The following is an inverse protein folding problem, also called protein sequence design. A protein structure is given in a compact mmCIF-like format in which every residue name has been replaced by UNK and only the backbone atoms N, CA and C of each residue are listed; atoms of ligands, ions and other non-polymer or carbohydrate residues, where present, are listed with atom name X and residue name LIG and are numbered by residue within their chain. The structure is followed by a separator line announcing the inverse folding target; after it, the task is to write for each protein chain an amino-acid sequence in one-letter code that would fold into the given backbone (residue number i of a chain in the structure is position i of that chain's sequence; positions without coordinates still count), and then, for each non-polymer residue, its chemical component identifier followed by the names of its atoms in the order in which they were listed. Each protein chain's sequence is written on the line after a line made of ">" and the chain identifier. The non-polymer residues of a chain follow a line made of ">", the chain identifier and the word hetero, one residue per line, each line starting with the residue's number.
data_IF_348462191027
#
_entry.id   IF_348462191027
#
_cell.length_a   1.000
_cell.length_b   1.000
_cell.length_c   1.000
_cell.angle_alpha   90.00
_cell.angle_beta   90.00
_cell.angle_gamma   90.00
#
_symmetry.space_group_name_H-M   'P 1'
#
loop_
_entity.id
_entity.type
_entity.pdbx_description
1 polymer ?
#
# COMPACT_ATOMS: atom_id res chain seq x y z
N UNK A 1 -2.97 0.89 20.31
CA UNK A 1 -2.12 0.15 19.72
C UNK A 1 -1.53 0.08 18.84
N UNK A 2 -1.32 -0.86 18.58
CA UNK A 2 -0.11 -0.82 17.38
C UNK A 2 -0.62 -0.53 16.07
N UNK A 3 0.33 0.31 16.00
CA UNK A 3 0.12 0.37 14.81
C UNK A 3 1.24 -0.52 13.93
N UNK A 4 1.68 -1.73 14.62
CA UNK A 4 1.96 -2.64 14.27
C UNK A 4 1.49 -3.15 12.42
N UNK A 5 2.35 -2.25 11.53
CA UNK A 5 1.27 -2.72 10.32
C UNK A 5 2.84 -3.76 10.13
N UNK A 6 2.73 -5.15 9.51
CA UNK A 6 3.21 -6.04 8.84
C UNK A 6 2.95 -6.57 7.94
N UNK A 7 4.01 -7.18 7.24
CA UNK A 7 4.10 -7.22 5.73
C UNK A 7 2.72 -8.25 5.12
N UNK A 8 2.48 -9.48 6.35
CA UNK A 8 1.34 -10.01 5.60
C UNK A 8 -0.17 -9.23 5.92
N UNK A 9 -0.23 -8.63 6.70
CA UNK A 9 -1.46 -7.83 6.77
C UNK A 9 -1.51 -6.86 5.94
N UNK A 10 -0.13 -6.06 5.25
CA UNK A 10 -0.48 -5.08 4.25
C UNK A 10 -0.59 -5.89 3.10
N UNK A 11 -0.58 -7.05 3.06
CA UNK A 11 -0.53 -7.51 1.27
C UNK A 11 -1.85 -7.97 1.26
N UNK A 12 -2.35 -8.33 2.57
CA UNK A 12 -3.80 -8.89 2.80
C UNK A 12 -5.19 -8.10 2.55
N UNK A 13 -4.82 -6.72 3.14
CA UNK A 13 -5.69 -5.38 3.41
C UNK A 13 -5.39 -5.23 1.88
N UNK A 14 -4.55 -4.98 1.58
CA UNK A 14 -4.63 -4.09 -0.28
C UNK A 14 -5.19 -5.50 -0.87
N UNK A 15 -5.01 -6.69 -0.73
CA UNK A 15 -5.90 -7.49 -2.05
C UNK A 15 -7.06 -7.19 -1.37
N UNK A 16 -7.69 -7.20 -0.61
CA UNK A 16 -9.28 -6.97 -0.04
C UNK A 16 -9.71 -5.40 -0.33
N UNK A 17 -9.03 -4.57 -0.85
CA UNK A 17 -9.75 -3.67 -1.74
C UNK A 17 -9.36 -2.36 -0.53
N UNK A 18 -8.80 -2.62 0.63
CA UNK A 18 -8.59 -1.25 1.20
C UNK A 18 -7.43 -0.34 0.59
N UNK A 19 -7.31 0.86 0.98
CA UNK A 19 -6.51 2.02 0.66
C UNK A 19 -5.72 1.82 1.12
N UNK A 20 -4.44 2.61 1.13
CA UNK A 20 -3.18 2.68 2.08
C UNK A 20 -2.80 3.86 1.70
N UNK A 21 -2.89 5.08 2.58
CA UNK A 21 -2.03 6.11 2.76
C UNK A 21 -0.68 6.53 3.19
N UNK A 22 0.06 6.78 2.41
CA UNK A 22 1.42 7.33 2.65
C UNK A 22 1.70 8.40 2.47
N UNK A 23 2.09 8.82 3.77
CA UNK A 23 2.92 10.52 3.85
C UNK A 23 4.24 10.22 3.81
N UNK A 24 4.77 11.73 2.78
CA UNK A 24 6.25 11.74 2.87
C UNK A 24 6.85 13.31 3.09
N UNK A 25 7.88 13.35 3.37
CA UNK A 25 7.74 14.88 3.36
C UNK A 25 7.46 15.63 2.02
N UNK A 26 7.78 15.40 1.21
CA UNK A 26 6.54 15.61 -0.12
C UNK A 26 5.60 15.74 -0.68
N UNK A 27 4.76 15.38 0.53
CA UNK A 27 3.46 15.17 0.12
C UNK A 27 2.92 13.88 0.34
N UNK A 28 1.59 13.49 0.15
CA UNK A 28 0.67 12.23 0.43
C UNK A 28 0.54 11.64 -1.23
N UNK A 29 -0.08 10.21 -0.62
CA UNK A 29 -0.62 9.28 -1.91
C UNK A 29 -0.99 8.08 -1.26
N UNK A 30 -1.67 7.32 -2.09
CA UNK A 30 -2.41 6.50 -1.80
C UNK A 30 -2.15 4.98 -2.66
N UNK A 31 -2.37 3.92 -2.01
CA UNK A 31 -1.65 2.68 -2.92
C UNK A 31 -2.99 1.39 -2.26
N UNK A 32 -3.81 0.97 -3.51
CA UNK A 32 -4.52 0.24 -3.73
C UNK A 32 -4.41 -0.69 -4.66
N UNK A 33 -4.81 -2.15 -4.23
CA UNK A 33 -4.94 -3.01 -5.62
C UNK A 33 -6.60 -3.11 -6.64
N UNK A 34 -6.36 -3.82 -7.27
CA UNK A 34 -7.89 -3.85 -8.04
C UNK A 34 -7.69 -5.40 -8.43
N UNK A 35 -7.67 -6.13 -7.93
CA UNK A 35 -7.16 -7.46 -8.24
C UNK A 35 -8.26 -8.19 -9.11
N UNK A 36 -9.96 -7.61 -9.24
CA UNK A 36 -10.47 -7.89 -10.28
C UNK A 36 -11.03 -7.54 -11.46
N UNK A 37 -9.53 -6.29 -11.53
CA UNK A 37 -10.10 -5.76 -12.84
C UNK A 37 -9.33 -6.89 -13.81
N UNK A 38 -9.38 -5.78 -15.04
CA UNK A 38 -8.94 -6.75 -16.65
C UNK A 38 -7.91 -6.08 -16.96
N UNK A 39 -6.58 -6.36 -16.93
CA UNK A 39 -6.10 -7.02 -16.05
C UNK A 39 -5.76 -6.67 -14.63
N UNK A 40 -5.75 -7.65 -13.93
CA UNK A 40 -5.41 -6.79 -12.35
C UNK A 40 -4.45 -6.15 -12.09
N UNK A 41 -4.58 -5.18 -11.19
CA UNK A 41 -3.82 -4.08 -10.83
C UNK A 41 -3.46 -3.76 -9.75
N UNK A 42 -1.98 -3.03 -9.72
CA UNK A 42 -1.95 -2.25 -8.57
C UNK A 42 -1.72 -1.15 -8.28
N UNK A 43 -1.95 -0.34 -8.10
CA UNK A 43 -1.86 1.15 -7.92
C UNK A 43 -0.76 1.76 -7.03
N UNK A 44 0.55 2.37 -7.55
CA UNK A 44 1.67 3.27 -6.51
C UNK A 44 2.18 4.04 -7.27
N UNK A 45 2.21 4.94 -6.40
CA UNK A 45 2.41 6.87 -6.20
C UNK A 45 2.24 7.13 -8.04
N UNK A 46 0.76 6.47 -8.51
CA UNK A 46 -0.21 7.13 -9.03
C UNK A 46 -0.09 6.48 -10.67
N UNK A 47 1.19 5.69 -10.34
CA UNK A 47 0.90 4.27 -11.81
C UNK A 47 0.76 3.21 -11.50
N UNK A 48 0.07 2.57 -12.36
CA UNK A 48 -0.21 1.23 -12.45
C UNK A 48 0.69 0.19 -12.84
N UNK A 49 0.61 -1.13 -11.85
CA UNK A 49 2.00 -1.91 -11.98
C UNK A 49 0.83 -3.53 -11.96
N UNK A 50 1.61 -3.99 -12.38
CA UNK A 50 0.94 -5.74 -12.68
C UNK A 50 -0.01 -6.32 -11.05
N UNK A 51 -0.67 -6.86 -11.05
CA UNK A 51 -0.83 -7.13 -9.40
C UNK A 51 0.69 -8.45 -9.25
N UNK A 52 0.87 -8.95 -9.88
CA UNK A 52 2.09 -9.36 -9.54
C UNK A 52 3.27 -9.01 -8.83
N UNK A 53 3.26 -7.15 -9.14
CA UNK A 53 3.77 -6.52 -8.32
C UNK A 53 4.11 -6.46 -7.04
N UNK A 54 2.45 -7.06 -6.44
CA UNK A 54 1.91 -6.15 -4.72
C UNK A 54 3.05 -6.63 -4.21
N UNK A 55 3.42 -7.70 -4.19
CA UNK A 55 4.31 -8.35 -2.96
C UNK A 55 6.10 -7.26 -2.86
N UNK A 56 6.25 -7.06 -4.19
CA UNK A 56 7.30 -6.33 -4.32
C UNK A 56 7.24 -5.21 -3.36
N UNK A 57 6.16 -4.58 -4.55
CA UNK A 57 5.57 -2.91 -3.52
C UNK A 57 5.16 -2.98 -1.96
N UNK A 58 4.71 -4.17 -1.32
CA UNK A 58 4.17 -4.83 -0.21
C UNK A 58 5.75 -4.14 0.56
N UNK A 59 6.88 -5.14 0.17
CA UNK A 59 7.86 -4.83 0.87
C UNK A 59 8.66 -3.56 0.74
N UNK A 60 8.82 -2.91 -0.23
CA UNK A 60 9.38 -1.56 -0.29
C UNK A 60 8.55 -0.79 0.36
N UNK A 61 7.56 -0.61 0.45
CA UNK A 61 6.61 0.19 1.87
C UNK A 61 6.96 -0.04 2.80
N UNK A 62 7.06 -1.71 3.48
CA UNK A 62 7.51 -2.09 4.99
C UNK A 62 9.13 -1.44 5.07
N UNK A 63 10.17 -1.54 3.67
CA UNK A 63 11.21 -1.14 4.67
C UNK A 63 11.63 0.36 4.63
N UNK A 64 10.85 1.43 4.03
CA UNK A 64 10.61 2.86 4.02
C UNK A 64 10.04 2.83 5.07
N UNK A 65 8.67 2.39 5.40
CA UNK A 65 8.41 2.85 6.83
C UNK A 65 9.49 2.56 8.35
N UNK A 66 10.30 1.64 7.87
CA UNK A 66 11.08 0.90 9.03
C UNK A 66 12.21 1.94 8.96
N UNK A 67 11.73 2.86 7.94
CA UNK A 67 13.47 3.80 8.01
C UNK A 67 13.37 4.67 8.39
N UNK A 68 12.03 5.18 8.36
CA UNK A 68 11.21 6.20 8.98
C UNK A 68 11.26 7.19 7.85
N UNK A 69 11.01 6.94 6.58
CA UNK A 69 10.98 7.54 5.22
C UNK A 69 9.75 7.89 4.86
N UNK A 70 8.57 7.23 5.61
CA UNK A 70 7.09 7.24 5.17
C UNK A 70 6.52 7.21 6.31
N UNK A 71 5.28 7.48 6.35
CA UNK A 71 4.07 7.29 7.41
C UNK A 71 3.19 6.36 6.40
N UNK A 72 2.31 5.75 7.08
CA UNK A 72 1.28 4.67 7.09
C UNK A 72 -0.15 4.71 7.14
N UNK A 73 -1.25 4.96 6.90
CA UNK A 73 -2.54 5.01 7.73
C UNK A 73 -3.70 4.21 6.37
N UNK A 74 -4.00 3.23 7.09
CA UNK A 74 -5.66 3.38 6.28
C UNK A 74 -6.29 3.89 5.99
N UNK A 75 -6.54 4.25 4.74
CA UNK A 75 -8.06 5.27 4.69
C UNK A 75 -9.09 4.31 5.28
N UNK A 76 -10.11 4.87 5.90
CA UNK A 76 -11.29 4.51 6.91
C UNK A 76 -12.20 4.85 6.57
N UNK A 77 -13.43 4.10 5.24
CA UNK A 77 -14.52 4.89 5.18
C UNK A 77 -15.65 4.93 6.28
N UNK A 78 -15.91 6.01 6.93
CA UNK A 78 -17.42 5.41 7.74
C UNK A 78 -18.40 5.95 7.28
#
# INVERSE_FOLDING_TARGET
>A
MSDDLNLEELKRRLKEGDYLEISTGGGAYEVWAEPYATPPAVYFEGEQHPIAELDGIAQRIMDEMHRGEIRCRWVEDD
#
